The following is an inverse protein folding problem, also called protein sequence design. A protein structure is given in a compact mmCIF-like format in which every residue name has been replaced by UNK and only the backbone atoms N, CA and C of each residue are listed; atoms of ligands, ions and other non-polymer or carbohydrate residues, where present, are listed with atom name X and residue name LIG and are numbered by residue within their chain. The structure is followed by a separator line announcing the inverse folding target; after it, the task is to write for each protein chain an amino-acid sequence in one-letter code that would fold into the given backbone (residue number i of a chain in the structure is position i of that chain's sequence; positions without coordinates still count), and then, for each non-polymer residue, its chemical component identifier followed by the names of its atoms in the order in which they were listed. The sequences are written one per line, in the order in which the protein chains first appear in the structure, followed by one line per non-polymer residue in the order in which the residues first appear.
data_IF_895274798573
#
_entry.id   IF_895274798573
#
_cell.length_a   1.000
_cell.length_b   1.000
_cell.length_c   1.000
_cell.angle_alpha   90.00
_cell.angle_beta   90.00
_cell.angle_gamma   90.00
#
_symmetry.space_group_name_H-M   'P 1'
#
loop_
_entity.id
_entity.type
_entity.pdbx_description
1 polymer ?
#
# COMPACT_ATOMS: atom_id res chain seq x y z
N UNK A 1 -13.73 -3.33 -0.52
CA UNK A 1 -15.25 -3.71 -0.80
C UNK A 1 -15.58 -2.46 -1.77
N UNK A 2 -15.44 -1.35 -2.21
CA UNK A 2 -16.08 -0.07 -2.97
C UNK A 2 -16.34 -0.47 -4.06
N UNK A 3 -14.98 -1.24 -5.02
CA UNK A 3 -15.13 -2.20 -6.16
C UNK A 3 -16.01 -2.96 -6.29
N UNK A 4 -16.47 -3.90 -5.23
CA UNK A 4 -17.03 -5.34 -5.02
C UNK A 4 -18.84 -4.57 -5.46
N UNK A 5 -19.05 -3.40 -4.37
CA UNK A 5 -20.38 -2.63 -4.52
C UNK A 5 -20.64 -2.47 -5.80
N UNK A 6 -19.51 -1.85 -6.44
CA UNK A 6 -19.87 -0.88 -7.94
C UNK A 6 -20.14 -2.26 -9.28
N UNK A 7 -20.39 -3.85 -8.47
CA UNK A 7 -19.86 -4.83 -9.66
C UNK A 7 -18.79 -4.98 -10.36
N UNK A 8 -17.52 -4.74 -9.41
CA UNK A 8 -16.20 -5.24 -9.82
C UNK A 8 -16.04 -6.24 -9.03
N UNK A 9 -14.93 -6.67 -8.57
CA UNK A 9 -14.56 -7.70 -7.53
C UNK A 9 -12.89 -8.20 -7.43
N UNK A 10 -12.69 -9.30 -7.10
CA UNK A 10 -11.63 -10.06 -6.74
C UNK A 10 -12.52 -11.79 -6.65
N UNK A 11 -10.95 -12.53 -6.69
CA UNK A 11 -11.33 -13.79 -6.81
C UNK A 11 -11.75 -14.06 -5.45
N UNK A 12 -12.98 -15.55 -5.80
CA UNK A 12 -13.19 -15.68 -4.19
C UNK A 12 -13.01 -17.21 -4.23
N UNK A 13 -12.13 -17.83 -3.16
CA UNK A 13 -11.29 -19.09 -3.70
C UNK A 13 -12.28 -20.35 -3.49
N UNK A 14 -13.46 -19.84 -2.89
CA UNK A 14 -14.41 -21.09 -3.62
C UNK A 14 -14.72 -21.25 -4.83
N UNK A 15 -14.05 -20.06 -5.87
CA UNK A 15 -14.57 -20.68 -7.23
C UNK A 15 -13.45 -20.75 -7.45
N UNK A 16 -11.99 -20.49 -7.16
CA UNK A 16 -10.90 -20.74 -7.97
C UNK A 16 -9.82 -21.66 -6.65
N UNK A 17 -9.80 -23.13 -7.10
CA UNK A 17 -9.26 -23.78 -6.36
C UNK A 17 -7.53 -23.50 -6.15
N UNK A 18 -6.83 -23.68 -5.41
CA UNK A 18 -5.39 -23.63 -5.24
C UNK A 18 -4.80 -22.44 -5.64
N UNK A 19 -6.23 -21.55 -5.11
CA UNK A 19 -5.08 -20.16 -4.43
C UNK A 19 -4.79 -19.50 -3.33
N UNK A 20 -4.00 -18.86 -3.11
CA UNK A 20 -4.57 -17.96 -1.62
C UNK A 20 -4.56 -16.59 -1.91
N UNK A 21 -5.64 -15.73 -1.50
CA UNK A 21 -6.14 -14.32 -1.71
C UNK A 21 -5.34 -13.55 -0.60
N UNK A 22 -4.48 -12.49 -0.91
CA UNK A 22 -4.41 -11.67 -0.18
C UNK A 22 -3.94 -9.84 -0.61
N UNK A 23 -5.06 -9.32 0.92
CA UNK A 23 -4.88 -8.08 0.75
C UNK A 23 -3.82 -7.25 1.16
N UNK A 24 -2.76 -6.10 0.08
CA UNK A 24 -1.82 -6.13 0.95
C UNK A 24 -2.14 -4.41 1.27
N UNK A 25 -3.02 -3.74 0.99
CA UNK A 25 -3.61 -2.66 1.57
C UNK A 25 -2.89 -1.22 0.97
N UNK A 26 -2.69 -1.18 0.01
CA UNK A 26 -2.47 -0.51 -1.04
C UNK A 26 -2.76 0.93 -1.28
N UNK A 27 -3.15 2.12 -0.61
CA UNK A 27 -4.15 2.99 -1.21
C UNK A 27 -4.23 3.19 -2.35
N UNK A 28 -5.07 4.18 -2.93
CA UNK A 28 -5.02 4.09 -4.32
C UNK A 28 -4.95 5.24 -4.97
N UNK A 29 -4.92 5.95 -6.08
CA UNK A 29 -4.19 6.98 -6.86
C UNK A 29 -3.86 8.30 -6.19
N UNK A 30 -5.32 8.76 -5.49
CA UNK A 30 -5.62 9.41 -5.12
C UNK A 30 -5.41 9.88 -3.68
N UNK A 31 -5.22 9.02 -3.26
CA UNK A 31 -4.62 9.19 -1.56
C UNK A 31 -2.74 9.10 -2.07
N UNK A 32 -2.51 8.54 -3.02
CA UNK A 32 -0.83 8.85 -3.46
C UNK A 32 -0.98 10.48 -3.75
N UNK A 33 -1.81 10.98 -4.56
CA UNK A 33 -1.09 12.07 -5.05
C UNK A 33 -1.59 12.78 -3.79
N UNK A 34 -2.66 13.10 -2.92
CA UNK A 34 -2.75 14.00 -1.84
C UNK A 34 -1.26 14.08 -0.59
N UNK A 35 -0.92 12.88 -0.77
CA UNK A 35 0.21 12.26 0.45
C UNK A 35 1.99 13.13 -0.25
N UNK A 36 1.87 12.66 -1.49
CA UNK A 36 2.63 13.37 -2.43
C UNK A 36 2.62 15.27 -2.35
N UNK A 37 1.51 15.52 -2.20
CA UNK A 37 1.29 17.34 -2.45
C UNK A 37 1.68 17.46 -0.73
N UNK A 38 1.05 17.09 0.17
CA UNK A 38 1.52 17.30 1.64
C UNK A 38 2.99 17.24 2.02
N UNK A 39 3.58 16.56 1.67
CA UNK A 39 5.10 16.32 1.85
C UNK A 39 6.01 17.48 1.09
N UNK A 40 5.49 17.68 -0.01
CA UNK A 40 5.96 18.83 -0.91
C UNK A 40 5.56 20.11 0.21
N UNK A 41 4.87 20.36 0.56
CA UNK A 41 4.69 21.22 1.18
C UNK A 41 5.36 21.38 2.28
N UNK A 42 5.68 20.36 2.69
CA UNK A 42 6.26 20.66 4.11
C UNK A 42 7.61 20.84 3.35
N UNK A 43 8.16 20.64 2.87
CA UNK A 43 9.85 20.52 2.59
C UNK A 43 9.93 21.27 1.96
N UNK A 44 8.67 22.51 1.02
CA UNK A 44 8.96 23.89 0.46
C UNK A 44 9.32 24.79 1.77
N UNK A 45 7.96 24.63 2.41
CA UNK A 45 8.32 25.20 4.24
C UNK A 45 9.59 26.21 4.35
N UNK A 46 9.05 27.64 4.70
CA UNK A 46 10.88 28.30 5.02
C UNK A 46 10.57 28.32 6.18
N UNK A 47 12.19 27.47 6.52
CA UNK A 47 12.38 27.64 7.88
C UNK A 47 11.78 26.88 8.95
N UNK A 48 11.23 25.90 8.38
CA UNK A 48 10.46 24.61 10.01
C UNK A 48 11.19 24.49 10.69
N UNK A 49 10.55 24.39 12.28
CA UNK A 49 11.48 23.68 13.47
C UNK A 49 11.81 22.27 12.88
N UNK A 50 12.20 21.81 13.14
CA UNK A 50 12.74 19.66 12.85
C UNK A 50 11.35 19.21 13.49
N UNK A 51 10.58 19.94 14.74
CA UNK A 51 9.34 19.81 15.20
C UNK A 51 8.32 19.26 13.99
N UNK A 52 8.06 20.57 13.46
CA UNK A 52 6.52 21.33 12.53
C UNK A 52 7.08 20.02 10.97
N UNK A 53 8.54 20.04 10.95
CA UNK A 53 8.91 18.77 9.86
C UNK A 53 8.49 17.76 9.93
N UNK A 54 8.86 16.72 11.33
CA UNK A 54 8.63 15.84 11.20
C UNK A 54 6.71 15.57 11.47
N UNK A 55 6.66 16.51 12.14
CA UNK A 55 4.96 16.05 12.04
C UNK A 55 4.09 16.46 10.89
N UNK A 56 4.51 17.48 10.17
CA UNK A 56 4.21 17.42 8.70
C UNK A 56 4.62 16.30 7.71
N UNK A 57 5.90 15.66 8.02
CA UNK A 57 6.21 14.16 7.10
C UNK A 57 5.19 13.39 7.70
N UNK A 58 5.18 13.08 8.81
CA UNK A 58 4.37 11.87 9.20
C UNK A 58 2.80 11.93 8.67
N UNK A 59 2.37 13.41 9.51
CA UNK A 59 0.89 13.56 8.74
C UNK A 59 0.61 13.58 7.04
N UNK A 60 1.57 13.27 5.95
CA UNK A 60 1.73 13.26 5.02
C UNK A 60 1.36 12.17 4.83
N UNK A 61 1.63 11.16 5.57
CA UNK A 61 1.92 9.51 5.36
C UNK A 61 2.34 8.92 4.27
N UNK A 62 3.11 10.15 3.60
CA UNK A 62 4.28 9.34 2.34
C UNK A 62 4.91 8.52 2.94
N UNK A 63 5.93 8.56 4.23
CA UNK A 63 6.64 7.39 4.23
C UNK A 63 5.88 6.14 4.88
N UNK A 64 4.74 6.16 4.99
CA UNK A 64 3.93 5.07 5.03
C UNK A 64 3.29 4.22 4.12
N UNK A 65 2.99 5.03 3.56
CA UNK A 65 2.86 4.56 1.82
C UNK A 65 3.93 4.03 1.03
N UNK A 66 5.23 4.36 1.31
CA UNK A 66 6.34 3.56 0.73
C UNK A 66 6.76 2.64 1.36
N UNK A 67 6.87 2.65 2.38
CA UNK A 67 6.67 1.07 3.14
C UNK A 67 5.72 0.05 3.11
N UNK A 68 4.40 0.58 2.69
CA UNK A 68 3.19 -0.64 2.04
C UNK A 68 3.91 -1.25 1.27
N UNK A 69 4.44 -0.37 -0.34
CA UNK A 69 4.87 -0.96 -1.24
C UNK A 69 6.04 -1.94 -0.94
N UNK A 70 7.03 -1.43 -0.49
CA UNK A 70 8.13 -2.17 0.19
C UNK A 70 7.73 -3.70 0.48
N UNK A 71 6.71 -3.40 1.62
CA UNK A 71 6.15 -4.81 2.56
C UNK A 71 5.52 -5.37 1.35
N UNK A 72 4.92 -5.32 0.33
CA UNK A 72 4.30 -6.30 -0.85
C UNK A 72 5.11 -6.47 -1.47
N UNK A 73 6.02 -5.71 -2.09
CA UNK A 73 7.50 -6.34 -2.79
C UNK A 73 8.43 -7.83 -1.64
N UNK A 74 8.59 -7.20 -0.83
CA UNK A 74 8.64 -8.24 0.30
C UNK A 74 8.13 -9.58 0.17
N UNK A 75 6.71 -9.23 0.82
CA UNK A 75 5.74 -10.43 0.29
C UNK A 75 5.73 -11.00 -0.56
N UNK A 76 5.71 -10.67 -1.77
CA UNK A 76 5.75 -11.46 -3.39
C UNK A 76 7.09 -11.79 -3.52
N UNK A 77 7.73 -11.25 -3.33
CA UNK A 77 9.40 -11.94 -2.98
C UNK A 77 9.93 -13.40 -2.02
N UNK A 78 9.42 -13.12 -0.86
CA UNK A 78 8.99 -14.22 -0.34
C UNK A 78 8.17 -15.63 -0.56
N UNK A 79 7.17 -15.14 -1.19
CA UNK A 79 6.35 -16.19 -1.91
C UNK A 79 6.66 -16.96 -2.46
N UNK A 80 7.47 -18.41 -2.42
CA UNK A 80 8.13 -19.50 -2.44
C UNK A 80 6.05 -20.27 -3.31
N UNK A 81 6.80 -20.77 -4.97
CA UNK A 81 5.53 -21.38 -5.10
C UNK A 81 5.65 -23.04 -4.32
N UNK A 82 4.49 -23.63 -3.36
CA UNK A 82 4.40 -24.48 -2.70
C UNK A 82 4.91 -25.42 -3.70
N UNK A 83 5.74 -26.36 -3.21
CA UNK A 83 6.17 -27.57 -3.84
C UNK A 83 5.55 -28.12 -4.22
N UNK A 84 5.07 -28.67 -5.42
CA UNK A 84 4.45 -29.48 -6.44
C UNK A 84 4.50 -31.49 -4.80
N UNK A 85 3.62 -31.07 -4.13
CA UNK A 85 3.29 -32.91 -3.58
C UNK A 85 3.93 -33.52 -4.47
N UNK A 86 4.58 -34.41 -5.00
CA UNK A 86 4.26 -35.78 -5.75
C UNK A 86 3.47 -36.45 -5.21
N UNK A 87 1.79 -36.42 -6.31
CA UNK A 87 0.90 -37.65 -5.84
C UNK A 87 1.69 -38.83 -6.62
#
# INVERSE_FOLDING_TARGET
MANRAAGKGYENEDNYSNIKFQFIGIENIHVMRSSQQKVLEVCEAKSPSMGDFLWGLENSGWLKHIKAILDAGIFIARVRPSSSSPA
#
